data_IF_836998420159
#
_entry.id   IF_836998420159
#
_cell.length_a   1.000
_cell.length_b   1.000
_cell.length_c   1.000
_cell.angle_alpha   90.00
_cell.angle_beta   90.00
_cell.angle_gamma   90.00
#
_symmetry.space_group_name_H-M   'P 1'
#
loop_
_entity.id
_entity.type
_entity.pdbx_description
1 polymer ?
#
# COMPACT_ATOMS: atom_id res chain seq x y z
N UNK A 1 -6.02 43.14 -63.46
CA UNK A 1 -5.27 42.60 -62.53
C UNK A 1 -6.16 42.02 -61.16
N UNK A 2 -7.25 41.51 -61.42
CA UNK A 2 -7.92 41.42 -60.71
C UNK A 2 -8.72 39.49 -60.32
N UNK A 3 -8.15 39.02 -59.35
CA UNK A 3 -8.60 37.67 -59.06
C UNK A 3 -8.52 37.62 -57.53
N UNK A 4 -9.44 37.79 -57.30
CA UNK A 4 -10.60 37.12 -56.59
C UNK A 4 -9.75 35.85 -55.61
N UNK A 5 -10.24 35.98 -54.11
CA UNK A 5 -9.87 35.42 -53.17
C UNK A 5 -11.06 34.36 -53.00
N UNK A 6 -10.20 32.89 -53.34
CA UNK A 6 -10.56 31.78 -53.26
C UNK A 6 -10.72 31.36 -51.64
N UNK A 7 -11.98 31.33 -50.86
CA UNK A 7 -12.08 30.76 -49.39
C UNK A 7 -11.77 29.36 -49.39
N UNK A 8 -10.60 28.93 -48.80
CA UNK A 8 -10.45 27.71 -48.37
C UNK A 8 -11.35 27.37 -46.85
N UNK A 9 -12.55 26.92 -46.56
CA UNK A 9 -12.79 26.01 -45.66
C UNK A 9 -12.03 25.14 -44.93
N UNK A 10 -11.16 25.19 -44.32
CA UNK A 10 -10.28 24.12 -43.08
C UNK A 10 -10.97 24.00 -42.15
N UNK A 11 -12.01 22.89 -42.65
CA UNK A 11 -13.02 22.15 -41.65
C UNK A 11 -11.89 21.11 -40.85
N UNK A 12 -11.10 21.74 -39.61
CA UNK A 12 -9.76 21.41 -38.65
C UNK A 12 -10.43 21.23 -37.68
N UNK A 13 -11.26 19.97 -37.70
CA UNK A 13 -12.09 19.13 -36.86
C UNK A 13 -11.08 18.60 -35.25
N UNK A 14 -11.34 19.84 -34.90
CA UNK A 14 -10.34 19.49 -33.37
C UNK A 14 -11.49 18.90 -32.82
N UNK A 15 -11.49 17.28 -32.66
CA UNK A 15 -11.71 16.16 -31.58
C UNK A 15 -11.18 16.63 -29.94
N UNK A 16 -11.53 17.67 -29.51
CA UNK A 16 -11.12 17.79 -28.12
C UNK A 16 -11.72 16.44 -27.76
N UNK A 17 -10.91 15.35 -27.59
CA UNK A 17 -11.07 14.20 -26.67
C UNK A 17 -10.11 15.11 -25.20
N UNK A 18 -11.27 15.71 -24.23
CA UNK A 18 -11.27 16.17 -23.17
C UNK A 18 -10.78 14.47 -22.47
N UNK A 19 -9.32 14.07 -21.81
CA UNK A 19 -8.78 12.78 -21.75
C UNK A 19 -9.21 13.23 -19.79
N UNK A 20 -11.18 13.29 -19.72
CA UNK A 20 -11.18 13.46 -17.93
C UNK A 20 -10.63 12.51 -17.51
N UNK A 21 -10.01 11.58 -17.42
CA UNK A 21 -9.37 10.26 -17.49
C UNK A 21 -7.86 10.20 -16.41
N UNK A 22 -7.63 11.06 -16.93
CA UNK A 22 -5.92 11.42 -16.42
C UNK A 22 -5.66 11.52 -15.03
N UNK A 23 -6.96 12.23 -14.15
CA UNK A 23 -6.87 12.43 -12.94
C UNK A 23 -7.18 11.25 -11.83
N UNK A 24 -7.70 10.61 -12.43
CA UNK A 24 -8.57 9.62 -11.69
C UNK A 24 -7.46 8.38 -11.38
N UNK A 25 -6.55 8.37 -12.84
CA UNK A 25 -5.72 7.21 -12.73
C UNK A 25 -4.06 7.81 -11.97
N UNK A 26 -4.11 9.06 -11.91
CA UNK A 26 -2.84 9.48 -11.20
C UNK A 26 -3.00 9.47 -9.87
N UNK A 27 -3.88 9.76 -9.18
CA UNK A 27 -4.37 9.38 -7.77
C UNK A 27 -4.33 7.41 -7.28
N UNK A 28 -5.17 6.93 -8.00
CA UNK A 28 -5.01 5.49 -8.09
C UNK A 28 -3.44 5.01 -8.19
N UNK A 29 -2.65 5.23 -8.89
CA UNK A 29 -1.41 5.17 -9.14
C UNK A 29 -0.30 5.76 -7.39
N UNK A 30 -1.07 6.78 -6.69
CA UNK A 30 0.01 7.31 -5.70
C UNK A 30 -0.52 6.49 -4.52
N UNK A 31 -1.79 6.04 -4.60
CA UNK A 31 -2.19 4.72 -3.51
C UNK A 31 -0.97 3.88 -3.48
N UNK A 32 -0.93 3.35 -4.70
CA UNK A 32 0.39 2.09 -4.87
C UNK A 32 1.89 2.69 -4.58
N UNK A 33 2.18 3.89 -5.09
CA UNK A 33 3.38 4.45 -4.75
C UNK A 33 3.52 4.01 -3.17
N UNK A 34 3.07 4.16 -2.14
CA UNK A 34 2.85 3.97 -0.89
C UNK A 34 2.11 2.11 -0.20
N UNK A 35 2.16 1.63 -0.82
CA UNK A 35 1.56 -0.02 -0.61
C UNK A 35 2.11 -0.27 0.89
N UNK A 36 3.80 -0.19 1.24
CA UNK A 36 4.29 -0.53 2.17
C UNK A 36 3.85 0.14 3.45
N UNK A 37 3.91 0.98 3.59
CA UNK A 37 3.31 2.07 4.54
C UNK A 37 2.36 1.92 4.98
N UNK A 38 0.88 1.71 4.00
CA UNK A 38 -0.03 1.94 3.90
C UNK A 38 -0.06 0.58 4.82
N UNK A 39 0.03 -0.30 4.44
CA UNK A 39 0.45 -1.70 4.88
C UNK A 39 1.01 -1.97 6.44
N UNK A 40 1.70 -1.20 6.65
CA UNK A 40 2.73 -1.00 8.11
C UNK A 40 1.60 -0.13 9.08
N UNK A 41 1.06 1.01 8.77
CA UNK A 41 0.11 1.84 9.15
C UNK A 41 -1.25 0.67 9.99
N UNK A 42 -1.58 -0.23 8.69
CA UNK A 42 -2.96 -0.96 8.90
C UNK A 42 -2.30 -2.17 10.28
N UNK A 43 -1.26 -2.60 10.24
CA UNK A 43 -0.09 -3.36 11.03
C UNK A 43 -0.45 -2.58 12.58
N UNK A 44 0.01 -1.49 12.47
CA UNK A 44 0.13 -0.67 13.35
C UNK A 44 -0.94 -0.45 14.53
N UNK A 45 -2.46 -0.26 13.21
CA UNK A 45 -3.66 -0.38 14.31
C UNK A 45 -4.28 -1.68 14.97
N UNK A 46 -3.59 -2.60 15.12
CA UNK A 46 -4.04 -3.91 15.53
C UNK A 46 -3.89 -4.12 16.65
N UNK A 47 -4.45 -4.50 17.67
CA UNK A 47 -3.85 -5.05 19.27
C UNK A 47 -2.81 -6.20 19.16
N UNK A 48 -1.89 -6.15 19.60
CA UNK A 48 -0.60 -7.10 19.86
C UNK A 48 -1.26 -8.50 19.88
N UNK A 49 -2.66 -8.94 20.67
CA UNK A 49 -2.99 -9.82 20.97
C UNK A 49 -3.41 -10.78 19.35
N UNK A 50 -3.99 -9.63 18.69
CA UNK A 50 -4.13 -10.33 17.33
C UNK A 50 -3.15 -10.94 16.23
N UNK A 51 -2.11 -10.18 16.94
CA UNK A 51 -0.77 -10.03 15.53
C UNK A 51 -0.34 -11.46 15.93
N UNK A 52 -0.91 -12.26 17.30
CA UNK A 52 -0.24 -13.99 17.69
C UNK A 52 -0.99 -14.53 16.67
N UNK A 53 -2.34 -14.25 16.26
CA UNK A 53 -2.68 -15.21 15.08
C UNK A 53 -2.84 -15.10 13.83
N UNK A 54 -2.03 -15.89 12.72
CA UNK A 54 -1.62 -16.07 11.36
C UNK A 54 -3.22 -15.53 10.84
N UNK A 55 -4.14 -15.75 10.92
CA UNK A 55 -5.28 -15.70 9.95
C UNK A 55 -5.26 -13.82 9.96
N UNK A 56 -5.42 -13.70 11.16
CA UNK A 56 -5.60 -12.36 11.45
C UNK A 56 -4.70 -11.48 10.71
N UNK A 57 -3.29 -11.97 10.92
CA UNK A 57 -2.40 -10.90 10.31
C UNK A 57 -2.29 -11.08 8.56
N UNK A 58 -3.44 -12.37 7.80
CA UNK A 58 -2.92 -12.50 5.98
C UNK A 58 -4.20 -11.88 6.23
N UNK A 59 -4.92 -11.53 6.68
CA UNK A 59 -6.40 -10.71 6.54
C UNK A 59 -6.26 -9.07 6.61
N UNK A 60 -5.20 -8.63 7.70
CA UNK A 60 -5.58 -7.22 7.54
C UNK A 60 -4.17 -6.70 6.68
N UNK A 61 -3.25 -7.45 6.99
CA UNK A 61 -1.94 -7.22 6.04
C UNK A 61 -1.16 -8.24 5.54
N UNK A 62 -1.49 -8.60 4.48
CA UNK A 62 -1.26 -9.93 3.60
C UNK A 62 -0.11 -9.71 3.19
N UNK A 63 0.58 -8.76 2.71
CA UNK A 63 1.78 -8.16 2.24
C UNK A 63 2.89 -8.50 2.94
N UNK A 64 2.75 -8.37 4.18
CA UNK A 64 3.57 -8.40 5.50
C UNK A 64 3.95 -9.43 6.26
N UNK A 65 5.32 -9.99 6.09
CA UNK A 65 5.78 -11.35 6.67
C UNK A 65 6.38 -11.14 8.28
N UNK A 66 6.17 -11.95 8.80
CA UNK A 66 6.78 -12.53 9.80
C UNK A 66 7.85 -11.82 10.29
N UNK A 67 9.04 -12.01 9.53
CA UNK A 67 9.84 -10.65 9.09
C UNK A 67 10.30 -9.08 10.20
N UNK A 68 9.05 -8.76 8.62
CA UNK A 68 8.61 -7.57 9.30
C UNK A 68 8.25 -7.41 10.21
N UNK A 69 6.92 -7.74 10.49
CA UNK A 69 6.30 -7.90 11.43
C UNK A 69 7.04 -7.66 12.91
N UNK A 70 8.16 -8.74 12.88
CA UNK A 70 9.18 -8.50 14.30
C UNK A 70 9.92 -7.43 14.46
N UNK A 71 10.05 -6.98 13.04
CA UNK A 71 11.33 -5.54 13.16
C UNK A 71 10.74 -4.58 13.79
N UNK A 72 9.09 -4.44 13.46
CA UNK A 72 8.25 -3.56 14.08
C UNK A 72 8.08 -3.68 15.87
N UNK A 73 8.00 -4.60 16.27
CA UNK A 73 7.40 -4.95 16.94
C UNK A 73 8.73 -4.69 18.03
N UNK A 74 9.97 -5.11 17.63
CA UNK A 74 11.57 -4.92 18.21
C UNK A 74 11.34 -3.64 18.57
N UNK A 75 11.04 -2.83 17.65
CA UNK A 75 11.13 -1.29 17.92
C UNK A 75 10.52 -0.37 18.40
N UNK A 76 9.05 -0.91 18.74
CA UNK A 76 8.17 -1.00 19.68
C UNK A 76 8.32 0.19 20.71
N UNK A 77 8.04 1.31 21.12
CA UNK A 77 8.33 2.09 22.30
C UNK A 77 7.16 2.26 23.35
N UNK A 78 6.68 1.90 24.06
CA UNK A 78 5.35 1.84 24.94
C UNK A 78 5.13 3.30 25.43
N UNK A 79 4.03 4.06 25.08
CA UNK A 79 3.83 5.23 25.31
C UNK A 79 2.77 5.62 26.39
N UNK A 80 2.28 6.49 26.47
CA UNK A 80 1.15 6.52 28.01
C UNK A 80 -0.23 5.95 27.95
N UNK A 81 -0.43 5.39 26.36
CA UNK A 81 -1.41 4.83 25.79
C UNK A 81 -1.81 3.30 25.93
N UNK A 82 -0.24 2.90 25.38
CA UNK A 82 -0.05 1.43 25.34
C UNK A 82 1.46 1.27 26.36
N UNK A 83 1.32 1.43 27.94
CA UNK A 83 2.31 1.45 28.53
C UNK A 83 2.96 -0.35 28.49
N UNK A 84 2.78 -1.21 28.15
CA UNK A 84 2.82 -2.57 27.94
C UNK A 84 3.82 -3.20 27.20
N UNK A 85 4.76 -3.37 27.65
CA UNK A 85 5.66 -4.42 26.72
C UNK A 85 5.09 -5.58 26.06
N UNK A 86 5.48 -5.68 24.94
CA UNK A 86 5.23 -6.41 24.04
C UNK A 86 5.19 -8.10 24.40
N UNK A 87 4.74 -9.38 24.70
CA UNK A 87 4.78 -10.44 24.96
C UNK A 87 6.24 -11.09 24.58
N UNK A 88 6.73 -11.94 24.80
CA UNK A 88 8.11 -12.84 24.13
C UNK A 88 7.24 -13.97 23.65
N UNK A 89 5.83 -14.21 23.78
CA UNK A 89 5.26 -15.35 23.56
C UNK A 89 4.62 -14.69 21.70
N UNK A 90 4.62 -13.58 21.63
CA UNK A 90 4.39 -13.54 20.13
C UNK A 90 5.33 -13.50 19.11
N UNK A 91 6.51 -13.55 19.80
CA UNK A 91 7.84 -12.72 18.50
C UNK A 91 8.30 -14.61 18.46
N UNK A 92 7.54 -15.63 19.81
CA UNK A 92 8.05 -16.75 20.09
C UNK A 92 6.79 -17.60 18.62
N UNK A 93 5.93 -17.25 18.18
CA UNK A 93 5.01 -17.81 17.64
C UNK A 93 5.35 -16.93 15.87
N UNK A 94 5.68 -15.26 16.34
CA UNK A 94 6.27 -14.76 14.42
C UNK A 94 8.04 -15.58 14.27
N UNK A 95 8.55 -16.63 15.10
CA UNK A 95 9.55 -17.05 14.77
C UNK A 95 9.46 -18.51 14.10
N UNK A 96 8.67 -19.04 14.99
CA UNK A 96 7.67 -20.38 14.36
C UNK A 96 7.01 -20.68 12.90
N UNK A 97 6.88 -19.56 12.17
CA UNK A 97 5.99 -19.84 11.13
C UNK A 97 7.34 -19.00 10.38
N UNK A 98 8.21 -17.90 10.71
CA UNK A 98 9.50 -18.20 9.40
C UNK A 98 10.55 -18.75 8.92
N UNK A 99 10.30 -20.13 9.46
CA UNK A 99 10.80 -21.14 9.64
C UNK A 99 10.30 -22.00 8.75
N UNK A 100 9.43 -21.91 8.18
CA UNK A 100 8.20 -22.11 7.12
C UNK A 100 7.92 -21.89 5.76
N UNK A 101 8.16 -20.36 5.63
CA UNK A 101 8.33 -19.17 4.81
C UNK A 101 9.42 -19.11 3.60
N UNK A 102 10.55 -19.73 4.30
CA UNK A 102 11.67 -19.66 3.09
C UNK A 102 10.96 -20.18 2.15
N UNK A 103 10.18 -19.20 0.98
CA UNK A 103 10.51 -19.97 -0.52
C UNK A 103 9.14 -19.27 -1.49
N UNK A 104 8.23 -18.53 -1.17
CA UNK A 104 7.40 -17.84 -1.92
C UNK A 104 6.70 -16.64 -1.05
N UNK A 105 7.19 -15.64 -1.61
CA UNK A 105 6.26 -14.13 -2.26
C UNK A 105 5.99 -13.25 -1.15
N UNK A 106 6.94 -12.54 -0.58
CA UNK A 106 6.59 -11.06 -0.55
C UNK A 106 7.84 -10.34 -0.52
N UNK A 107 7.92 -8.71 -0.98
CA UNK A 107 8.84 -8.31 -0.83
C UNK A 107 9.36 -7.23 0.65
#
# INVERSE_FOLDING_TARGET
LEDQFEEREDKSGRNKVEDRNTNEKLESENFRLFHLLNSLGDLMMLPFKMLADKSTRKEVCPTLGPPIIKRVLRNFVPDEFNPHRIPRRLFDVLNSEGLTEEDNDCI
#
